data_IF_025339507811
#
_entry.id   IF_025339507811
#
_cell.length_a   1.000
_cell.length_b   1.000
_cell.length_c   1.000
_cell.angle_alpha   90.00
_cell.angle_beta   90.00
_cell.angle_gamma   90.00
#
_symmetry.space_group_name_H-M   'P 1'
#
loop_
_entity.id
_entity.type
_entity.pdbx_description
1 polymer ?
#
# COMPACT_ATOMS: atom_id res chain seq x y z
N UNK A 1 2.19 -1.10 30.59
CA UNK A 1 3.52 -1.14 30.26
C UNK A 1 3.23 -0.81 28.41
N UNK A 2 3.41 -0.20 27.42
CA UNK A 2 3.01 -0.49 26.17
C UNK A 2 4.25 -1.34 25.62
N UNK A 3 3.71 -2.38 25.24
CA UNK A 3 4.29 -3.40 23.94
C UNK A 3 5.08 -2.51 23.08
N UNK A 4 6.26 -3.01 23.23
CA UNK A 4 7.59 -2.37 21.97
C UNK A 4 7.08 -2.68 20.59
N UNK A 5 7.05 -1.22 20.11
CA UNK A 5 6.95 -1.34 18.34
C UNK A 5 8.20 -2.24 17.94
N UNK A 6 8.05 -3.19 17.07
CA UNK A 6 8.69 -4.04 16.28
C UNK A 6 8.87 -3.72 14.87
N UNK A 7 7.56 -3.52 14.44
CA UNK A 7 7.62 -2.76 13.30
C UNK A 7 6.80 -1.30 12.57
N UNK A 8 7.68 -0.66 12.52
CA UNK A 8 7.17 1.29 12.09
C UNK A 8 7.26 1.30 11.15
N UNK A 9 5.59 2.10 10.36
CA UNK A 9 5.77 2.24 9.12
C UNK A 9 5.90 3.98 9.01
N UNK A 10 7.28 4.39 9.04
CA UNK A 10 6.64 5.79 8.80
C UNK A 10 6.73 6.38 7.17
N UNK A 11 6.41 7.87 7.04
CA UNK A 11 5.97 8.02 5.41
C UNK A 11 6.77 9.78 5.43
N UNK A 12 6.72 9.81 3.97
CA UNK A 12 6.74 11.13 4.09
C UNK A 12 6.21 11.98 2.94
N UNK A 13 6.18 12.88 2.41
CA UNK A 13 5.87 13.53 1.63
C UNK A 13 7.09 14.83 0.70
N UNK A 14 6.66 14.65 -0.66
CA UNK A 14 7.50 15.17 -1.14
C UNK A 14 6.93 16.11 -2.64
N UNK A 15 7.09 17.08 -2.15
CA UNK A 15 6.51 18.42 -3.11
C UNK A 15 7.23 18.58 -4.25
N UNK A 16 7.02 18.66 -5.64
CA UNK A 16 7.48 18.83 -6.99
C UNK A 16 6.64 20.27 -7.90
N UNK A 17 7.26 20.90 -8.74
CA UNK A 17 6.78 22.10 -8.99
C UNK A 17 5.74 21.48 -10.39
N UNK A 18 4.60 22.11 -10.63
CA UNK A 18 3.65 21.42 -11.73
C UNK A 18 3.88 22.12 -12.83
N UNK A 19 4.03 21.47 -14.05
CA UNK A 19 4.35 22.20 -15.44
C UNK A 19 3.24 22.85 -15.79
N UNK A 20 3.03 24.13 -15.99
CA UNK A 20 1.33 24.78 -16.51
C UNK A 20 0.60 24.09 -17.54
N UNK A 21 1.52 22.99 -18.51
CA UNK A 21 0.56 22.29 -19.26
C UNK A 21 0.56 20.48 -18.83
N UNK A 22 0.69 20.52 -17.92
CA UNK A 22 -0.03 19.31 -17.06
C UNK A 22 -1.43 18.72 -17.00
N UNK A 23 -1.49 17.90 -17.96
CA UNK A 23 -2.78 17.19 -17.72
C UNK A 23 -3.17 16.26 -17.24
N UNK A 24 -4.21 15.73 -16.35
CA UNK A 24 -4.41 14.66 -15.37
C UNK A 24 -4.81 13.58 -15.89
N UNK A 25 -5.39 14.00 -17.46
CA UNK A 25 -6.11 13.16 -18.20
C UNK A 25 -5.15 12.17 -18.81
N UNK A 26 -4.25 12.99 -19.33
CA UNK A 26 -3.22 12.24 -20.20
C UNK A 26 -2.03 11.71 -19.16
N UNK A 27 -1.61 11.86 -18.06
CA UNK A 27 -1.40 11.03 -17.02
C UNK A 27 -1.65 10.02 -16.05
N UNK A 28 -2.85 10.07 -16.35
CA UNK A 28 -4.03 8.92 -16.18
C UNK A 28 -3.88 7.68 -16.90
N UNK A 29 -3.75 8.11 -18.09
CA UNK A 29 -3.75 6.77 -19.17
C UNK A 29 -2.10 6.49 -19.62
N UNK A 30 -1.33 7.73 -19.84
CA UNK A 30 0.20 7.01 -19.33
C UNK A 30 0.38 6.34 -18.14
N UNK A 31 0.06 6.46 -16.80
CA UNK A 31 0.10 5.13 -15.81
C UNK A 31 -0.80 4.29 -16.12
N UNK A 32 -1.97 4.01 -16.81
CA UNK A 32 -2.42 2.75 -16.66
C UNK A 32 -1.80 2.03 -18.13
N UNK A 33 -1.02 2.52 -18.93
CA UNK A 33 -0.49 1.68 -19.92
C UNK A 33 0.63 1.19 -19.13
N UNK A 34 1.34 2.37 -18.25
CA UNK A 34 2.64 1.74 -17.59
C UNK A 34 2.71 0.89 -16.57
N UNK A 35 1.67 0.87 -15.74
CA UNK A 35 0.99 0.31 -14.06
C UNK A 35 -0.44 -1.03 -14.72
N UNK A 36 0.82 -1.66 -15.52
CA UNK A 36 -0.70 -2.91 -15.93
C UNK A 36 -0.99 -4.09 -14.62
N UNK A 37 -0.38 -4.19 -13.66
CA UNK A 37 -0.43 -4.88 -12.58
C UNK A 37 -1.00 -3.86 -11.42
N UNK A 38 -1.64 -2.66 -11.50
CA UNK A 38 -1.93 -1.88 -10.35
C UNK A 38 -3.22 -1.45 -10.30
N UNK A 39 -4.22 -0.86 -9.76
CA UNK A 39 -5.40 -0.49 -9.41
C UNK A 39 -4.85 1.03 -9.91
N UNK A 40 -5.16 1.64 -11.23
CA UNK A 40 -4.90 3.10 -11.39
C UNK A 40 -6.13 4.15 -11.38
N UNK A 41 -6.00 5.06 -10.73
CA UNK A 41 -6.77 5.57 -10.38
C UNK A 41 -6.43 7.11 -10.79
N UNK A 42 -7.82 8.15 -10.80
CA UNK A 42 -7.74 9.70 -10.77
C UNK A 42 -8.82 9.85 -9.87
N UNK A 43 -9.12 10.58 -9.03
CA UNK A 43 -10.42 11.07 -8.62
C UNK A 43 -10.36 12.63 -8.34
N UNK A 44 -11.71 13.33 -7.79
CA UNK A 44 -11.62 14.56 -7.76
C UNK A 44 -12.68 14.59 -6.19
N UNK A 45 -12.26 14.99 -5.06
CA UNK A 45 -13.31 15.83 -4.25
C UNK A 45 -13.45 17.17 -3.69
N UNK A 46 -14.53 17.67 -3.88
CA UNK A 46 -14.06 19.24 -2.83
C UNK A 46 -13.45 19.46 -2.25
N UNK A 47 -13.67 18.31 -1.30
CA UNK A 47 -12.65 18.49 0.77
C UNK A 47 -11.11 18.31 0.02
N UNK A 48 -10.55 16.91 -0.88
CA UNK A 48 -9.16 17.15 -0.77
C UNK A 48 -8.42 16.92 -2.04
N UNK A 49 -9.83 17.91 -3.03
CA UNK A 49 -8.91 17.99 -4.22
C UNK A 49 -8.51 17.01 -5.30
N UNK A 50 -7.50 16.93 -6.35
CA UNK A 50 -7.40 16.04 -6.89
C UNK A 50 -6.50 14.56 -6.75
N UNK A 51 -6.72 13.50 -6.29
CA UNK A 51 -6.03 12.73 -6.46
C UNK A 51 -5.23 11.77 -7.70
N UNK A 52 -4.40 11.29 -7.35
CA UNK A 52 -3.77 10.29 -9.15
C UNK A 52 -3.16 9.00 -8.06
N UNK A 53 -3.23 8.05 -8.66
CA UNK A 53 -2.32 6.80 -7.99
C UNK A 53 -2.24 5.65 -8.74
N UNK A 54 -1.21 4.36 -8.76
CA UNK A 54 -1.47 3.69 -8.99
C UNK A 54 -1.03 1.89 -8.13
N UNK A 55 -1.67 1.83 -7.34
CA UNK A 55 -1.33 0.87 -6.25
C UNK A 55 -1.52 -0.87 -6.46
N UNK A 56 -0.50 -1.32 -5.73
CA UNK A 56 -0.60 -2.86 -6.00
C UNK A 56 -1.14 -3.53 -5.23
N UNK A 57 -1.30 -3.28 -3.96
CA UNK A 57 -1.87 -3.69 -2.78
C UNK A 57 -3.03 -4.17 -2.75
N UNK A 58 -3.81 -4.92 -2.90
CA UNK A 58 -5.30 -5.09 -2.71
C UNK A 58 -5.22 -5.14 -1.06
N UNK A 59 -6.38 -4.89 -0.75
CA UNK A 59 -6.99 -4.63 0.88
C UNK A 59 -7.66 -5.87 1.12
N UNK A 60 -8.66 -5.64 0.04
CA UNK A 60 -9.96 -6.38 0.43
C UNK A 60 -10.66 -7.08 -1.47
N UNK A 61 -10.76 -7.47 -1.85
CA UNK A 61 -11.59 -8.21 -3.39
C UNK A 61 -12.11 -9.34 -2.95
N UNK A 62 -13.62 -9.46 -3.51
CA UNK A 62 -14.23 -10.74 -3.80
C UNK A 62 -15.69 -10.46 -4.63
N UNK A 63 -16.32 -11.71 -4.60
CA UNK A 63 -17.61 -11.23 -4.79
C UNK A 63 -18.30 -13.27 -4.61
N UNK A 64 -19.95 -12.61 -3.95
CA UNK A 64 -20.17 -14.08 -3.98
C UNK A 64 -20.05 -15.03 -2.58
N UNK A 65 -19.43 -14.14 -1.82
CA UNK A 65 -18.48 -15.24 -0.10
C UNK A 65 -17.33 -15.34 -0.80
N UNK A 66 -16.82 -15.55 -1.90
CA UNK A 66 -15.12 -15.56 -2.22
C UNK A 66 -14.41 -14.30 -2.02
N UNK A 67 -13.30 -14.35 -1.30
CA UNK A 67 -12.42 -13.08 -1.08
C UNK A 67 -11.08 -13.51 -0.99
N UNK A 68 -10.47 -12.34 -1.28
CA UNK A 68 -8.74 -12.37 -1.44
C UNK A 68 -8.75 -11.08 -0.51
N UNK A 69 -7.55 -11.37 0.58
CA UNK A 69 -6.44 -10.36 0.99
C UNK A 69 -5.32 -10.60 0.36
N UNK A 70 -3.83 -9.75 0.54
CA UNK A 70 -3.12 -9.70 -0.05
C UNK A 70 -2.00 -9.73 1.81
N UNK A 71 -0.65 -9.94 1.62
CA UNK A 71 0.50 -9.68 2.73
C UNK A 71 1.46 -9.34 1.25
N UNK A 72 1.78 -7.90 1.09
CA UNK A 72 2.81 -7.70 0.35
C UNK A 72 3.81 -6.45 1.58
N UNK A 73 4.85 -6.76 1.29
CA UNK A 73 6.02 -6.44 2.57
C UNK A 73 7.38 -6.94 1.97
N UNK A 74 8.53 -6.57 2.19
CA UNK A 74 9.62 -6.32 2.04
C UNK A 74 9.97 -5.89 0.65
N UNK A 75 11.04 -5.23 0.49
CA UNK A 75 11.09 -4.16 -1.11
C UNK A 75 12.91 -4.43 -1.43
N UNK A 76 12.82 -4.60 -2.83
CA UNK A 76 13.81 -4.63 -3.48
C UNK A 76 13.57 -3.71 -4.97
N UNK A 77 14.91 -3.49 -4.98
CA UNK A 77 14.70 -2.49 -6.37
C UNK A 77 15.19 -3.42 -7.48
N UNK A 78 14.15 -3.34 -8.51
CA UNK A 78 14.64 -3.87 -9.94
C UNK A 78 15.91 -4.15 -10.22
N UNK A 79 16.26 -4.89 -10.87
CA UNK A 79 17.74 -5.61 -11.66
C UNK A 79 17.55 -5.33 -12.72
N UNK A 80 17.67 -4.48 -13.86
CA UNK A 80 17.72 -4.94 -15.13
C UNK A 80 16.48 -4.95 -15.56
N UNK A 81 15.09 -4.21 -14.78
CA UNK A 81 13.74 -4.54 -14.89
C UNK A 81 13.18 -5.84 -14.06
N UNK A 82 14.29 -7.08 -13.82
CA UNK A 82 13.80 -8.20 -13.30
C UNK A 82 13.67 -8.27 -12.03
N UNK A 83 12.47 -9.46 -11.61
CA UNK A 83 12.72 -9.44 -10.15
C UNK A 83 14.00 -10.11 -9.51
N UNK A 84 14.23 -9.92 -8.05
CA UNK A 84 15.13 -10.32 -7.73
C UNK A 84 14.93 -12.01 -7.31
N UNK A 85 16.31 -12.44 -7.30
CA UNK A 85 16.19 -14.19 -7.46
C UNK A 85 16.60 -14.32 -5.93
N UNK A 86 16.80 -13.66 -5.29
CA UNK A 86 16.94 -14.02 -3.60
C UNK A 86 16.73 -13.10 -2.71
N UNK A 87 16.14 -13.15 -1.81
CA UNK A 87 15.47 -11.86 -0.70
C UNK A 87 16.55 -12.13 0.91
N UNK A 88 16.87 -11.12 0.88
CA UNK A 88 17.62 -11.14 2.50
C UNK A 88 16.45 -11.40 3.81
N UNK A 89 17.21 -11.84 5.14
CA UNK A 89 16.47 -11.93 6.24
C UNK A 89 15.32 -11.03 6.37
N UNK A 90 16.01 -9.46 6.52
CA UNK A 90 15.17 -8.32 6.83
C UNK A 90 13.65 -8.49 5.81
N UNK A 91 13.84 -8.48 4.83
CA UNK A 91 12.72 -8.29 3.86
C UNK A 91 11.85 -10.01 4.32
N UNK A 92 11.84 -11.29 4.19
CA UNK A 92 11.51 -12.39 4.81
C UNK A 92 10.79 -11.75 6.36
N UNK A 93 11.62 -11.47 6.88
CA UNK A 93 11.07 -11.52 8.43
C UNK A 93 9.64 -10.04 8.38
N UNK A 94 9.70 -8.90 7.36
CA UNK A 94 9.07 -7.89 7.41
C UNK A 94 7.72 -8.76 6.78
N UNK A 95 7.77 -9.31 5.79
CA UNK A 95 6.44 -10.08 4.93
C UNK A 95 6.07 -11.43 5.72
N UNK A 96 6.86 -11.81 6.56
CA UNK A 96 6.19 -12.75 7.62
C UNK A 96 5.47 -12.22 8.78
N UNK A 97 5.67 -10.91 9.25
CA UNK A 97 4.79 -10.29 10.25
C UNK A 97 4.06 -9.95 9.73
N UNK A 98 3.85 -9.30 8.50
CA UNK A 98 2.08 -9.15 7.89
C UNK A 98 2.03 -10.28 7.69
N UNK A 99 2.05 -11.03 7.16
CA UNK A 99 1.49 -12.42 6.75
C UNK A 99 0.90 -13.06 8.04
N UNK A 100 1.76 -12.87 9.49
CA UNK A 100 0.75 -13.62 10.52
C UNK A 100 -0.21 -12.42 11.08
N UNK A 101 0.13 -11.37 10.69
CA UNK A 101 -0.95 -10.46 11.18
C UNK A 101 -2.23 -10.73 10.62
N UNK A 102 -2.16 -10.66 9.21
CA UNK A 102 -3.61 -11.31 8.72
C UNK A 102 -4.06 -12.63 9.04
N UNK A 103 -3.17 -13.74 8.95
CA UNK A 103 -3.83 -15.04 9.17
C UNK A 103 -4.29 -14.74 10.94
N UNK A 104 -3.92 -13.95 12.01
CA UNK A 104 -4.18 -13.78 13.00
C UNK A 104 -5.52 -13.12 13.11
N UNK A 105 -5.60 -11.90 12.61
CA UNK A 105 -7.23 -11.18 12.27
C UNK A 105 -8.14 -11.74 11.75
N UNK A 106 -7.93 -12.58 10.83
CA UNK A 106 -9.12 -13.11 9.94
C UNK A 106 -9.61 -14.67 10.83
N UNK A 107 -8.40 -15.18 11.97
CA UNK A 107 -8.93 -16.34 12.95
C UNK A 107 -9.34 -15.93 13.98
N UNK A 108 -9.42 -14.28 14.40
CA UNK A 108 -10.31 -13.89 15.23
C UNK A 108 -12.31 -13.53 15.02
N UNK A 109 -12.17 -13.40 13.32
CA UNK A 109 -13.73 -13.74 13.08
C UNK A 109 -14.46 -15.63 12.95
N UNK A 110 -13.45 -16.44 12.77
CA UNK A 110 -13.37 -17.34 12.65
C UNK A 110 -13.16 -18.16 11.05
N UNK A 111 -12.38 -17.11 11.07
CA UNK A 111 -11.78 -17.45 8.95
C UNK A 111 -10.35 -18.21 9.03
N UNK A 112 -10.38 -19.24 8.12
CA UNK A 112 -9.07 -19.75 8.13
C UNK A 112 -8.77 -19.76 6.37
N UNK A 113 -7.76 -19.00 6.36
CA UNK A 113 -7.74 -18.58 4.48
C UNK A 113 -6.73 -19.91 4.14
N UNK A 114 -6.87 -19.86 3.04
CA UNK A 114 -6.05 -20.54 1.95
C UNK A 114 -4.69 -19.13 1.62
N UNK A 115 -3.51 -20.02 2.25
CA UNK A 115 -2.17 -19.30 1.63
C UNK A 115 -1.59 -19.57 0.58
N UNK A 116 -1.15 -18.68 -0.34
CA UNK A 116 -0.42 -18.98 -0.97
C UNK A 116 0.67 -17.85 -1.67
N UNK A 117 1.94 -18.58 -1.10
CA UNK A 117 3.50 -17.78 -1.06
C UNK A 117 3.98 -17.79 -0.83
N UNK A 118 5.13 -17.18 0.46
CA UNK A 118 5.79 -15.96 -0.32
C UNK A 118 6.32 -15.95 -1.72
N UNK A 119 5.62 -15.17 -2.70
CA UNK A 119 6.85 -15.17 -3.84
C UNK A 119 7.26 -13.19 -3.95
N UNK A 120 8.12 -13.07 -5.32
CA UNK A 120 8.31 -12.27 -5.65
C UNK A 120 7.62 -11.56 -6.52
N UNK A 121 6.71 -10.26 -6.58
CA UNK A 121 5.67 -9.46 -7.39
C UNK A 121 6.31 -8.21 -7.43
N UNK A 122 6.18 -7.45 -8.60
CA UNK A 122 6.54 -6.55 -9.16
C UNK A 122 5.44 -5.11 -8.86
N UNK A 123 5.49 -4.70 -8.61
CA UNK A 123 4.88 -3.30 -7.50
C UNK A 123 5.41 -2.04 -8.40
N UNK A 124 5.17 -1.47 -9.51
CA UNK A 124 5.43 -0.30 -9.97
C UNK A 124 7.48 -0.51 -10.49
N UNK A 125 7.85 0.33 -9.39
CA UNK A 125 9.72 0.24 -10.13
C UNK A 125 10.50 -0.45 -9.68
N UNK A 126 9.84 -1.17 -8.21
CA UNK A 126 10.32 -2.35 -7.32
C UNK A 126 9.46 -3.48 -7.51
N UNK A 127 10.19 -4.34 -6.34
CA UNK A 127 9.76 -5.75 -6.22
C UNK A 127 8.99 -5.98 -4.67
N UNK A 128 8.60 -6.82 -4.53
CA UNK A 128 7.84 -6.98 -2.89
C UNK A 128 7.74 -8.40 -2.75
N UNK A 129 7.70 -9.13 -1.50
CA UNK A 129 7.53 -10.49 -1.30
C UNK A 129 5.92 -10.71 -1.45
N UNK A 130 5.20 -11.36 -1.54
CA UNK A 130 3.91 -11.14 -1.87
C UNK A 130 3.36 -12.91 -1.17
N UNK A 131 2.27 -13.11 -0.36
CA UNK A 131 1.59 -13.79 -0.31
C UNK A 131 0.01 -13.30 -0.55
N UNK A 132 -1.04 -14.21 -1.31
CA UNK A 132 -2.42 -14.18 -1.06
C UNK A 132 -2.74 -15.12 -0.25
N UNK A 133 -4.00 -14.27 0.63
CA UNK A 133 -5.06 -15.59 1.00
C UNK A 133 -6.48 -15.13 0.82
N UNK A 134 -6.93 -16.55 0.16
CA UNK A 134 -7.87 -16.69 0.06
C UNK A 134 -9.44 -17.46 1.37
N UNK A 135 -10.55 -16.63 1.14
CA UNK A 135 -11.35 -17.28 2.08
C UNK A 135 -12.83 -16.82 1.73
N UNK A 136 -13.17 -18.06 2.54
CA UNK A 136 -15.19 -17.49 2.67
C UNK A 136 -15.86 -16.97 3.74
N UNK A 137 -16.61 -15.70 3.06
CA UNK A 137 -17.70 -14.89 4.54
C UNK A 137 -18.72 -15.00 3.84
N UNK A 138 -19.70 -16.36 3.84
CA UNK A 138 -20.96 -16.38 3.45
C UNK A 138 -22.06 -15.42 4.25
N UNK A 139 -21.13 -14.28 5.26
CA UNK A 139 -22.61 -13.49 5.60
C UNK A 139 -22.03 -12.15 5.07
N UNK A 140 -22.31 -11.30 3.95
CA UNK A 140 -22.41 -10.02 3.34
C UNK A 140 -21.77 -9.17 4.67
N UNK A 141 -23.01 -8.74 5.66
CA UNK A 141 -22.84 -7.89 6.97
C UNK A 141 -21.56 -7.94 7.56
N UNK A 142 -20.81 -9.03 7.15
CA UNK A 142 -19.62 -8.74 8.18
C UNK A 142 -18.28 -8.08 7.30
N UNK A 143 -18.75 -8.22 6.14
CA UNK A 143 -17.70 -7.38 5.08
C UNK A 143 -17.19 -6.13 5.81
N UNK A 144 -17.50 -5.44 6.74
CA UNK A 144 -17.25 -4.28 7.88
C UNK A 144 -16.11 -4.60 8.50
N UNK A 145 -16.66 -5.66 9.27
CA UNK A 145 -15.86 -6.36 10.04
C UNK A 145 -14.01 -6.43 9.85
N UNK A 146 -14.55 -7.31 8.62
CA UNK A 146 -12.92 -7.90 8.19
C UNK A 146 -12.60 -6.48 7.71
N UNK A 147 -12.92 -5.88 7.20
CA UNK A 147 -12.48 -4.12 6.65
C UNK A 147 -11.83 -3.42 7.87
N UNK A 148 -12.31 -3.38 8.99
CA UNK A 148 -12.11 -2.79 10.15
C UNK A 148 -10.37 -3.54 11.27
N UNK A 149 -11.01 -5.02 10.56
CA UNK A 149 -9.51 -5.82 10.94
C UNK A 149 -8.00 -5.86 10.25
N UNK A 150 -8.47 -5.51 8.76
CA UNK A 150 -7.34 -5.33 8.22
C UNK A 150 -7.01 -4.25 8.05
N UNK A 151 -7.55 -3.23 7.85
CA UNK A 151 -7.13 -1.55 8.16
C UNK A 151 -7.23 -1.05 9.46
N UNK A 152 -5.71 -0.31 8.98
CA UNK A 152 -4.33 -0.09 8.63
C UNK A 152 -4.05 -1.61 8.29
N UNK A 153 -3.71 -1.92 7.87
CA UNK A 153 -2.53 -3.06 7.25
C UNK A 153 -1.41 -2.90 8.09
N UNK A 154 -0.15 -3.78 8.91
CA UNK A 154 1.30 -3.55 8.91
C UNK A 154 1.93 -3.28 7.90
N UNK A 155 1.61 -3.30 6.49
CA UNK A 155 2.24 -2.82 5.67
C UNK A 155 2.32 -1.21 5.80
N UNK A 156 1.45 -0.57 6.26
CA UNK A 156 1.06 0.94 6.36
C UNK A 156 1.44 1.54 7.53
N UNK A 157 1.06 0.99 8.65
CA UNK A 157 1.07 1.26 10.29
C UNK A 157 1.91 0.64 11.08
N UNK A 158 2.03 -0.53 10.77
CA UNK A 158 3.39 -0.86 11.91
C UNK A 158 2.73 -2.13 13.13
N UNK A 159 3.18 -2.62 13.86
CA UNK A 159 2.93 -3.94 14.95
C UNK A 159 4.19 -3.26 15.83
N UNK A 160 2.78 -3.70 17.26
CA UNK A 160 1.42 -3.72 17.29
C UNK A 160 0.82 -2.85 16.96
N UNK A 161 -0.74 -2.47 16.33
CA UNK A 161 -1.09 -1.84 15.87
C UNK A 161 -1.29 -0.61 16.33
N UNK A 162 -2.12 -0.42 17.47
CA UNK A 162 -2.73 0.06 18.17
C UNK A 162 -1.11 1.25 18.65
N UNK A 163 -0.15 0.98 19.10
CA UNK A 163 1.07 1.32 19.63
C UNK A 163 1.91 2.23 18.44
N UNK A 164 2.24 1.24 17.20
CA UNK A 164 2.33 2.16 16.08
C UNK A 164 1.77 3.42 15.46
N UNK A 165 0.30 3.29 15.42
CA UNK A 165 -0.76 4.42 15.13
C UNK A 165 -0.50 5.61 16.00
N UNK A 166 -0.68 5.24 17.38
CA UNK A 166 -0.28 6.24 17.82
C UNK A 166 0.58 7.54 17.82
N UNK A 167 2.08 6.40 17.70
CA UNK A 167 3.64 7.06 17.39
C UNK A 167 3.28 7.57 16.27
N UNK A 168 2.92 6.69 15.06
CA UNK A 168 2.43 7.69 13.65
C UNK A 168 1.97 9.06 13.62
N UNK A 169 0.54 9.16 14.47
CA UNK A 169 -0.14 10.36 14.64
C UNK A 169 0.86 11.12 15.50
N UNK A 170 1.55 11.16 16.68
CA UNK A 170 1.94 11.68 17.07
C UNK A 170 3.49 12.50 16.86
N UNK A 171 3.84 11.87 16.06
CA UNK A 171 5.27 11.77 15.72
C UNK A 171 5.69 11.72 14.16
N UNK A 172 4.65 11.53 13.13
CA UNK A 172 5.28 11.53 11.67
C UNK A 172 4.90 13.57 11.43
N UNK A 173 4.28 14.19 11.84
CA UNK A 173 4.50 15.44 11.84
C UNK A 173 3.81 16.55 10.69
N UNK A 174 3.17 15.57 9.89
CA UNK A 174 1.96 15.96 8.70
C UNK A 174 1.07 14.59 8.71
N UNK A 175 -0.12 15.66 8.09
CA UNK A 175 -1.53 15.06 7.62
C UNK A 175 -1.28 13.94 6.14
N UNK A 176 -1.22 12.88 6.35
CA UNK A 176 -1.32 11.99 5.43
C UNK A 176 -2.53 11.88 4.74
N UNK A 177 -3.82 12.67 5.03
CA UNK A 177 -4.94 12.57 3.75
C UNK A 177 -5.29 11.24 3.44
N UNK A 178 -5.08 11.20 1.95
CA UNK A 178 -5.64 9.93 1.27
C UNK A 178 -4.90 9.15 1.25
N UNK A 179 -3.39 9.26 1.66
CA UNK A 179 -1.82 8.45 1.98
C UNK A 179 -2.61 7.03 2.77
N UNK A 180 -2.33 6.05 2.34
CA UNK A 180 -2.53 5.17 3.36
C UNK A 180 -3.76 4.61 3.86
N UNK A 181 -4.28 5.16 3.58
CA UNK A 181 -6.44 4.63 3.47
C UNK A 181 -6.09 3.90 2.38
N UNK A 182 -7.53 3.47 1.73
CA UNK A 182 -8.33 3.14 0.64
C UNK A 182 -8.77 3.41 -0.23
N UNK A 183 -8.94 2.89 -1.72
CA UNK A 183 -9.87 3.30 -2.55
C UNK A 183 -10.14 1.96 -3.96
N UNK A 184 -11.35 2.38 -3.98
CA UNK A 184 -11.91 1.49 -5.30
C UNK A 184 -13.12 1.09 -4.77
N UNK A 185 -13.76 0.38 -5.62
CA UNK A 185 -15.09 -0.03 -5.58
C UNK A 185 -15.79 -1.15 -4.75
N UNK A 186 -16.79 -0.38 -3.68
CA UNK A 186 -17.11 -1.36 -2.40
C UNK A 186 -18.88 -1.29 -2.69
N UNK A 187 -19.13 -2.98 -3.42
CA UNK A 187 -20.58 -2.90 -3.61
C UNK A 187 -20.56 -4.47 -2.50
N UNK A 188 -21.34 -4.89 -1.27
CA UNK A 188 -21.55 -5.95 -0.48
C UNK A 188 -22.25 -7.36 -0.79
N UNK A 189 -23.28 -6.48 -2.24
CA UNK A 189 -24.09 -7.74 -2.63
C UNK A 189 -23.54 -7.76 -3.86
N UNK A 190 -22.52 -7.17 -4.53
CA UNK A 190 -21.98 -7.53 -5.63
C UNK A 190 -20.12 -7.79 -5.83
N UNK A 191 -19.75 -7.14 -6.91
CA UNK A 191 -18.04 -7.31 -6.56
C UNK A 191 -17.80 -6.09 -5.87
N UNK A 192 -16.83 -6.69 -5.05
CA UNK A 192 -15.84 -5.29 -4.67
C UNK A 192 -14.21 -5.73 -4.70
N UNK A 193 -13.90 -4.62 -4.96
CA UNK A 193 -12.16 -4.30 -5.05
C UNK A 193 -11.79 -3.25 -4.44
N UNK A 194 -10.83 -3.18 -3.42
CA UNK A 194 -10.63 -2.37 -2.76
C UNK A 194 -8.74 -2.50 -2.45
N UNK A 195 -8.52 -1.61 -2.41
CA UNK A 195 -6.91 -0.89 -2.43
C UNK A 195 -6.14 -0.78 -1.51
N UNK A 196 -5.23 -0.38 -1.21
CA UNK A 196 -4.28 0.30 -0.05
C UNK A 196 -4.15 1.72 -0.96
N UNK A 197 -4.15 2.89 -0.87
CA UNK A 197 -3.54 4.07 -1.25
C UNK A 197 -2.62 4.17 -1.02
N UNK A 198 -1.47 3.59 -1.73
CA UNK A 198 0.03 3.94 -2.17
C UNK A 198 0.43 4.10 -3.38
N UNK A 199 1.73 4.89 -3.95
CA UNK A 199 1.83 5.27 -4.86
C UNK A 199 1.07 5.75 -5.54
N UNK A 200 0.52 7.21 -4.66
CA UNK A 200 -0.05 8.27 -5.19
C UNK A 200 0.23 9.78 -4.90
N UNK A 201 0.01 10.59 -5.26
CA UNK A 201 -0.39 11.56 -5.21
C UNK A 201 -1.00 12.74 -5.53
N UNK A 202 -1.16 13.91 -4.90
CA UNK A 202 -2.01 14.84 -4.55
C UNK A 202 -1.83 15.82 -5.69
N UNK A 203 -2.48 16.42 -6.78
CA UNK A 203 -2.21 17.50 -7.58
C UNK A 203 -3.42 18.97 -7.23
N UNK A 204 -2.15 19.30 -6.29
CA UNK A 204 -2.70 20.80 -6.79
C UNK A 204 -2.69 21.99 -7.38
N UNK A 205 -2.90 23.19 -7.73
CA UNK A 205 -2.95 24.16 -8.88
C UNK A 205 -1.44 24.30 -9.49
N UNK A 206 -0.56 24.60 -8.22
CA UNK A 206 0.75 24.99 -8.61
C UNK A 206 2.35 23.68 -8.25
N UNK A 207 1.70 22.63 -8.32
CA UNK A 207 2.56 21.26 -7.34
C UNK A 207 1.95 20.16 -7.27
N UNK A 208 2.48 19.01 -7.30
CA UNK A 208 2.15 17.75 -6.91
C UNK A 208 2.32 17.08 -5.16
N UNK A 209 2.12 17.17 -4.76
CA UNK A 209 2.77 16.45 -3.29
C UNK A 209 2.52 14.54 -3.44
N UNK A 210 3.71 14.29 -3.96
CA UNK A 210 3.93 13.08 -3.52
C UNK A 210 4.32 12.44 -2.26
N UNK A 211 3.60 10.80 -2.28
CA UNK A 211 3.57 10.32 -0.50
C UNK A 211 4.62 8.72 -0.96
N UNK A 212 5.15 8.30 0.07
CA UNK A 212 6.10 7.16 0.12
C UNK A 212 6.03 6.89 1.70
N UNK A 213 6.13 5.58 2.02
CA UNK A 213 6.61 4.92 3.34
C UNK A 213 7.70 4.49 3.40
N UNK A 214 8.04 3.74 4.30
CA UNK A 214 9.41 2.49 4.13
C UNK A 214 8.98 1.86 5.88
N UNK A 215 9.14 0.78 5.73
CA UNK A 215 8.83 -0.26 7.33
C UNK A 215 10.02 -0.54 7.69
N UNK A 216 10.35 -0.30 8.96
CA UNK A 216 11.49 0.58 9.83
C UNK A 216 11.25 -1.18 10.87
N UNK A 217 12.35 -1.71 10.71
CA UNK A 217 12.56 -2.98 12.07
C UNK A 217 13.57 -2.70 12.55
N UNK A 218 13.84 -3.33 13.75
CA UNK A 218 15.53 -3.17 14.18
C UNK A 218 16.87 -3.24 13.67
N UNK A 219 16.53 -3.97 12.67
CA UNK A 219 17.95 -4.31 11.72
C UNK A 219 17.72 -3.26 10.30
N UNK A 220 16.98 -1.87 10.36
CA UNK A 220 17.22 -0.93 9.58
C UNK A 220 17.96 -0.37 9.30
N UNK A 221 18.45 0.44 8.21
CA UNK A 221 19.39 0.92 8.31
C UNK A 221 19.16 2.14 7.19
N UNK A 222 18.84 3.49 7.96
CA UNK A 222 18.64 4.80 7.90
C UNK A 222 18.57 5.37 6.36
N UNK A 223 19.86 4.57 5.57
CA UNK A 223 20.64 5.25 3.96
C UNK A 223 19.50 4.43 3.05
N UNK A 224 19.18 2.74 3.51
CA UNK A 224 18.43 2.11 2.80
C UNK A 224 17.15 2.50 2.44
N UNK A 225 16.56 2.46 3.99
CA UNK A 225 14.82 2.67 3.91
C UNK A 225 15.11 4.36 3.34
N UNK A 226 15.78 5.46 3.39
CA UNK A 226 15.73 6.13 2.61
C UNK A 226 15.80 5.88 1.61
N UNK A 227 16.44 5.35 0.82
CA UNK A 227 16.47 5.38 -0.50
C UNK A 227 15.31 4.69 -1.46
N UNK A 228 14.69 3.50 -0.46
CA UNK A 228 13.70 2.46 -0.51
C UNK A 228 12.38 3.90 -0.73
N UNK A 229 12.18 4.98 0.03
CA UNK A 229 10.95 5.74 0.18
C UNK A 229 11.20 6.54 -1.47
N UNK A 230 12.39 6.61 -1.91
CA UNK A 230 12.73 7.63 -3.28
C UNK A 230 12.26 6.77 -4.27
N UNK A 231 12.69 5.34 -4.14
CA UNK A 231 12.33 4.54 -5.59
C UNK A 231 10.90 4.46 -5.74
N UNK A 232 9.95 4.78 -4.55
CA UNK A 232 8.75 4.61 -4.12
C UNK A 232 8.04 5.87 -4.98
N UNK A 233 8.59 7.03 -4.51
CA UNK A 233 8.39 8.30 -5.09
C UNK A 233 8.47 7.86 -6.43
N UNK A 234 8.81 7.37 -7.49
CA UNK A 234 9.83 7.23 -8.66
C UNK A 234 8.30 6.87 -9.13
N UNK A 235 7.30 6.17 -8.77
CA UNK A 235 5.93 5.27 -9.12
C UNK A 235 5.48 6.68 -9.93
N UNK A 236 5.43 7.51 -9.25
CA UNK A 236 4.56 9.26 -9.90
C UNK A 236 4.87 10.21 -10.24
N UNK A 237 6.86 10.10 -10.05
CA UNK A 237 7.39 10.76 -10.20
C UNK A 237 7.69 10.93 -12.11
N UNK A 238 7.67 9.54 -12.53
CA UNK A 238 7.89 9.31 -13.77
C UNK A 238 6.61 9.70 -14.52
N UNK A 239 5.26 9.27 -14.08
CA UNK A 239 4.47 10.05 -14.99
C UNK A 239 4.47 11.22 -15.43
N UNK A 240 4.45 12.25 -14.12
CA UNK A 240 4.35 13.43 -14.37
C UNK A 240 6.35 14.21 -15.25
N UNK A 241 7.11 13.69 -14.75
CA UNK A 241 8.36 13.84 -15.33
C UNK A 241 8.50 13.54 -17.13
N UNK A 242 7.49 12.93 -17.50
CA UNK A 242 7.31 12.12 -19.23
C UNK A 242 6.24 13.12 -20.22
N UNK A 243 5.92 14.07 -19.32
CA UNK A 243 4.68 15.06 -19.97
C UNK A 243 5.07 16.01 -20.51
#
# INVERSE_FOLDING_TARGET
DALPIYKLVLSRSKTIRKDPSFSPGKAFFAAVERYIRSYVYLCHTPETGTWMGGTPEILLSGEKGDWQTVALAGTQSLRDGKLPKSWDHKNWREQQLVASYIRRQLSTLGITPEEKGPYSARAGEVSHLKSDFFFSLPNPEKLGDVLQLLHPTPAVCGLPKEEAYHFIIENEGYDRSYYSGFIGWLDPKGKTDLYVNLRCMNILPQTFTLYAGGGLLAASQLEDEWQETEDKLDTMRRIVGNL
#
